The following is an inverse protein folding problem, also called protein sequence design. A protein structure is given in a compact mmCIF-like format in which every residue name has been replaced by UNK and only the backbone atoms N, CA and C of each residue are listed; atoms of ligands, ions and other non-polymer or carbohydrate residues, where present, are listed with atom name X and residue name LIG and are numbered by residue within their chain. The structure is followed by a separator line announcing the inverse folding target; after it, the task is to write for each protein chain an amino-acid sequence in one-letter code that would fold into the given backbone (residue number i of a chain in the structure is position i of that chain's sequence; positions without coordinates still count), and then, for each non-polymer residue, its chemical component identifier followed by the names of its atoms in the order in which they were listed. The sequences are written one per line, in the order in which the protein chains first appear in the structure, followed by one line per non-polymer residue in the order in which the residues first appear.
data_IF_895557709449
#
_entry.id   IF_895557709449
#
_cell.length_a   1.000
_cell.length_b   1.000
_cell.length_c   1.000
_cell.angle_alpha   90.00
_cell.angle_beta   90.00
_cell.angle_gamma   90.00
#
_symmetry.space_group_name_H-M   'P 1'
#
loop_
_entity.id
_entity.type
_entity.pdbx_description
1 polymer ?
#
# COMPACT_ATOMS: atom_id res chain seq x y z
N UNK A 1 -16.81 -7.21 -29.10
CA UNK A 1 -17.51 -6.38 -28.07
C UNK A 1 -16.46 -5.18 -27.71
N UNK A 2 -16.58 -4.08 -27.36
CA UNK A 2 -15.84 -3.33 -26.83
C UNK A 2 -16.26 -2.80 -25.25
N UNK A 3 -16.14 -2.68 -24.06
CA UNK A 3 -16.65 -2.24 -23.02
C UNK A 3 -15.67 -1.21 -22.07
N UNK A 4 -15.84 -0.09 -22.67
CA UNK A 4 -15.16 0.87 -21.43
C UNK A 4 -15.67 1.54 -20.24
N UNK A 5 -14.81 1.51 -19.21
CA UNK A 5 -15.29 1.81 -17.88
C UNK A 5 -14.34 2.60 -17.31
N UNK A 6 -14.67 3.84 -16.60
CA UNK A 6 -14.00 5.01 -15.78
C UNK A 6 -14.72 4.76 -14.28
N UNK A 7 -14.28 5.09 -13.40
CA UNK A 7 -14.11 5.21 -12.43
C UNK A 7 -13.28 6.16 -11.15
N UNK A 8 -14.19 7.32 -10.69
CA UNK A 8 -13.58 8.24 -9.75
C UNK A 8 -14.05 7.62 -7.98
N UNK A 9 -12.98 8.42 -7.58
CA UNK A 9 -13.39 8.44 -5.34
C UNK A 9 -12.62 9.54 -5.29
N UNK A 10 -13.33 10.93 -4.30
CA UNK A 10 -12.61 11.56 -3.66
C UNK A 10 -13.19 11.38 -2.82
N UNK A 11 -12.13 11.15 -1.45
CA UNK A 11 -12.38 11.30 0.07
C UNK A 11 -11.83 12.34 0.60
N UNK A 12 -12.71 13.29 1.62
CA UNK A 12 -11.74 14.28 2.41
C UNK A 12 -12.09 13.98 4.08
N UNK A 13 -11.15 13.82 4.57
CA UNK A 13 -11.57 13.88 6.45
C UNK A 13 -10.55 15.25 7.03
N UNK A 14 -11.79 15.92 7.71
CA UNK A 14 -10.68 17.06 8.32
C UNK A 14 -11.34 16.97 10.07
N UNK A 15 -10.17 16.28 11.11
CA UNK A 15 -9.99 16.32 12.16
C UNK A 15 -9.56 17.10 13.22
N UNK A 16 -10.88 17.96 13.99
CA UNK A 16 -10.40 18.87 14.62
C UNK A 16 -10.32 18.49 16.25
N UNK A 17 -9.20 18.55 17.19
CA UNK A 17 -9.19 18.26 18.55
C UNK A 17 -8.45 19.49 18.92
N UNK A 18 -9.60 19.82 20.01
CA UNK A 18 -9.55 21.40 21.09
C UNK A 18 -9.31 20.40 22.50
N UNK A 19 -8.23 20.74 22.87
CA UNK A 19 -7.84 20.72 24.44
C UNK A 19 -7.89 22.09 25.08
N UNK A 20 -9.64 22.03 25.91
CA UNK A 20 -9.66 22.76 26.80
C UNK A 20 -9.13 22.80 28.39
N UNK A 21 -8.78 23.36 28.59
CA UNK A 21 -8.38 23.32 30.58
C UNK A 21 -8.75 24.48 31.52
N UNK A 22 -9.13 24.12 32.69
CA UNK A 22 -9.54 24.91 33.46
C UNK A 22 -9.11 25.01 34.75
N UNK A 23 -8.52 26.03 35.01
CA UNK A 23 -7.62 25.73 36.65
C UNK A 23 -8.66 25.69 37.61
N UNK A 24 -8.51 24.78 38.78
CA UNK A 24 -9.29 25.24 40.06
C UNK A 24 -8.27 24.93 40.94
N UNK A 25 -8.69 26.42 42.03
CA UNK A 25 -7.93 26.25 43.30
C UNK A 25 -8.24 24.85 44.18
N UNK A 26 -7.14 24.68 44.79
CA UNK A 26 -7.05 23.47 45.38
C UNK A 26 -6.34 24.12 46.73
N UNK A 27 -6.83 23.55 48.16
CA UNK A 27 -7.23 23.61 49.09
C UNK A 27 -6.01 22.23 49.86
N UNK A 28 -5.05 22.75 50.63
CA UNK A 28 -4.84 22.13 51.82
C UNK A 28 -5.03 22.13 53.54
N UNK A 29 -5.72 20.79 53.68
CA UNK A 29 -6.20 20.96 55.33
C UNK A 29 -5.16 20.92 56.38
N UNK A 30 -4.90 21.77 56.76
CA UNK A 30 -4.14 21.78 58.11
C UNK A 30 -4.59 21.52 59.48
N UNK A 31 -4.17 21.25 60.29
CA UNK A 31 -4.40 21.70 61.55
C UNK A 31 -3.14 22.30 62.63
N UNK A 32 -3.36 23.55 62.94
CA UNK A 32 -2.49 24.78 63.47
C UNK A 32 -1.90 24.17 64.86
N UNK A 33 -0.88 24.49 65.36
CA UNK A 33 -0.63 23.70 66.85
C UNK A 33 -0.90 24.27 67.83
N UNK A 34 -1.89 24.88 67.61
CA UNK A 34 -2.83 25.28 68.65
C UNK A 34 -4.71 25.20 68.06
N UNK A 35 -4.22 23.37 67.64
CA UNK A 35 -5.33 22.72 67.31
C UNK A 35 -6.58 23.43 66.32
N UNK A 36 -6.66 24.82 65.84
CA UNK A 36 -7.53 25.44 65.07
C UNK A 36 -6.97 25.17 63.43
N UNK A 37 -8.31 24.90 63.03
CA UNK A 37 -8.19 24.40 61.84
C UNK A 37 -7.94 25.60 60.68
N UNK A 38 -6.45 25.10 59.32
CA UNK A 38 -6.61 25.85 58.71
C UNK A 38 -6.41 25.39 57.49
N UNK A 39 -6.80 26.36 56.41
CA UNK A 39 -6.82 25.71 54.56
C UNK A 39 -5.85 26.51 54.01
N UNK A 40 -4.56 25.55 53.64
CA UNK A 40 -3.77 26.46 52.64
C UNK A 40 -4.57 26.34 51.33
N UNK A 41 -4.21 27.59 50.59
CA UNK A 41 -4.78 27.78 49.49
C UNK A 41 -3.52 27.77 48.75
N UNK A 42 -3.61 27.07 47.27
CA UNK A 42 -2.68 26.90 46.21
C UNK A 42 -3.35 26.70 44.63
N UNK A 43 -2.63 27.63 44.05
CA UNK A 43 -3.38 27.76 42.51
C UNK A 43 -4.43 28.88 42.63
N UNK A 44 -4.42 29.30 41.57
CA UNK A 44 -5.59 30.11 40.99
C UNK A 44 -7.00 29.90 40.47
N UNK A 45 -8.15 30.59 40.52
CA UNK A 45 -8.92 30.46 39.48
C UNK A 45 -9.29 30.60 38.29
N UNK A 46 -8.79 30.06 37.15
CA UNK A 46 -8.76 30.59 35.32
C UNK A 46 -10.14 30.33 34.94
N UNK A 47 -10.78 31.03 34.04
CA UNK A 47 -11.40 30.98 33.07
C UNK A 47 -11.34 30.23 32.25
N UNK A 48 -12.21 29.25 31.64
CA UNK A 48 -11.37 28.15 30.33
C UNK A 48 -11.08 28.80 29.72
N UNK A 49 -10.14 27.98 29.28
CA UNK A 49 -9.04 28.28 27.97
C UNK A 49 -9.01 27.13 26.87
N UNK A 50 -8.87 27.28 25.79
CA UNK A 50 -8.28 26.57 24.19
C UNK A 50 -6.86 27.05 25.06
N UNK A 51 -6.32 25.27 25.64
CA UNK A 51 -4.84 25.20 25.81
C UNK A 51 -4.29 24.55 25.06
N UNK A 52 -4.77 23.85 24.40
CA UNK A 52 -4.20 23.17 22.32
C UNK A 52 -5.65 22.77 21.26
N UNK A 53 -4.96 23.27 20.17
CA UNK A 53 -5.35 22.74 19.03
C UNK A 53 -4.45 21.96 17.88
N UNK A 54 -5.22 20.80 18.13
CA UNK A 54 -5.00 19.97 16.62
C UNK A 54 -5.59 19.64 15.74
N UNK A 55 -4.51 20.16 14.24
CA UNK A 55 -5.80 19.66 12.95
C UNK A 55 -5.14 18.64 12.72
N UNK A 56 -5.67 17.24 11.83
CA UNK A 56 -5.54 16.48 11.27
C UNK A 56 -5.91 16.25 9.73
N UNK A 57 -5.42 16.38 9.07
CA UNK A 57 -6.44 16.32 7.48
C UNK A 57 -5.53 14.80 7.02
N UNK A 58 -6.57 14.12 6.12
CA UNK A 58 -6.71 12.98 5.20
C UNK A 58 -7.26 13.48 3.84
N UNK A 59 -6.65 13.75 2.93
CA UNK A 59 -6.89 13.68 1.73
C UNK A 59 -6.63 12.02 0.52
N UNK A 60 -7.94 11.64 0.05
CA UNK A 60 -7.63 10.78 -1.39
C UNK A 60 -8.26 10.60 -2.12
N UNK A 61 -7.89 10.13 -3.42
CA UNK A 61 -8.30 10.49 -4.71
C UNK A 61 -7.90 9.46 -5.61
N UNK A 62 -8.66 8.79 -6.24
CA UNK A 62 -8.77 7.72 -7.06
C UNK A 62 -9.34 7.58 -8.19
N UNK A 63 -8.33 7.38 -9.84
CA UNK A 63 -8.82 7.34 -11.07
C UNK A 63 -8.73 6.12 -11.33
N UNK A 64 -9.43 5.58 -12.23
CA UNK A 64 -9.61 4.36 -12.80
C UNK A 64 -10.15 4.24 -14.16
N UNK A 65 -9.45 3.87 -15.19
CA UNK A 65 -10.02 3.55 -16.56
C UNK A 65 -9.92 2.30 -16.97
N UNK A 66 -10.41 1.64 -17.35
CA UNK A 66 -10.03 0.24 -18.62
C UNK A 66 -10.91 0.49 -19.92
N UNK A 67 -10.41 -0.40 -20.33
CA UNK A 67 -10.85 -0.39 -21.98
C UNK A 67 -10.66 -2.09 -22.46
N UNK A 68 -11.88 -3.15 -22.44
CA UNK A 68 -11.61 -4.22 -22.69
C UNK A 68 -11.84 -4.52 -24.05
N UNK A 69 -11.71 -5.57 -25.16
CA UNK A 69 -11.69 -5.78 -26.26
C UNK A 69 -12.01 -7.61 -25.88
N UNK A 70 -12.80 -7.72 -26.48
CA UNK A 70 -13.32 -9.25 -26.79
C UNK A 70 -14.03 -9.74 -28.59
N UNK A 71 -13.20 -11.05 -28.93
CA UNK A 71 -14.14 -10.81 -30.28
C UNK A 71 -13.70 -12.25 -30.36
N UNK A 72 -14.61 -13.55 -30.91
CA UNK A 72 -14.54 -14.98 -31.07
C UNK A 72 -14.32 -15.02 -32.90
N UNK A 73 -13.54 -15.73 -32.97
CA UNK A 73 -13.28 -16.11 -34.59
C UNK A 73 -13.17 -17.86 -34.64
N UNK A 74 -14.59 -17.95 -35.11
CA UNK A 74 -14.46 -19.60 -34.49
C UNK A 74 -14.32 -20.01 -33.65
N UNK A 75 -12.98 -21.16 -33.57
CA UNK A 75 -12.72 -21.62 -32.58
C UNK A 75 -11.37 -20.79 -31.68
N UNK A 76 -11.32 -19.72 -32.30
CA UNK A 76 -10.37 -18.42 -31.66
C UNK A 76 -11.38 -17.69 -30.86
N UNK A 77 -10.89 -17.52 -29.44
CA UNK A 77 -11.37 -16.58 -28.82
C UNK A 77 -10.16 -15.47 -28.28
N UNK A 78 -10.41 -14.49 -28.31
CA UNK A 78 -9.85 -12.99 -28.06
C UNK A 78 -10.23 -12.19 -27.07
N UNK A 79 -9.19 -12.04 -26.10
CA UNK A 79 -10.01 -10.59 -24.73
C UNK A 79 -8.48 -10.24 -24.68
N UNK A 80 -8.51 -8.38 -25.36
CA UNK A 80 -7.55 -7.75 -24.88
C UNK A 80 -8.23 -6.70 -23.81
N UNK A 81 -7.44 -6.88 -22.50
CA UNK A 81 -7.55 -5.62 -21.84
C UNK A 81 -6.85 -4.46 -21.05
N UNK A 82 -7.06 -2.81 -21.36
CA UNK A 82 -6.16 -2.32 -20.84
C UNK A 82 -6.17 -1.27 -19.98
N UNK A 83 -5.39 -1.51 -18.62
CA UNK A 83 -6.26 -0.31 -17.95
C UNK A 83 -5.38 0.61 -17.40
N UNK A 84 -5.54 1.75 -16.49
CA UNK A 84 -4.95 2.42 -15.87
C UNK A 84 -5.17 3.09 -14.29
N UNK A 85 -4.69 2.93 -13.47
CA UNK A 85 -5.22 3.49 -11.98
C UNK A 85 -4.19 4.47 -11.75
N UNK A 86 -4.47 5.54 -11.26
CA UNK A 86 -3.85 5.94 -10.24
C UNK A 86 -4.53 6.76 -8.52
N UNK A 87 -3.74 6.89 -7.62
CA UNK A 87 -4.37 7.54 -6.21
C UNK A 87 -2.91 8.33 -5.77
N UNK A 88 -3.81 9.48 -5.05
CA UNK A 88 -3.11 10.43 -4.31
C UNK A 88 -3.55 10.72 -2.85
N UNK A 89 -2.51 10.24 -2.09
CA UNK A 89 -2.93 10.43 -0.59
C UNK A 89 -2.39 11.39 0.06
N UNK A 90 -2.88 12.15 0.75
CA UNK A 90 -2.24 13.38 1.31
C UNK A 90 -2.43 13.20 2.67
N UNK A 91 -1.72 13.18 3.85
CA UNK A 91 -1.80 13.14 5.13
C UNK A 91 -1.40 14.27 5.77
N UNK A 92 -2.50 15.29 6.17
CA UNK A 92 -1.68 16.58 7.14
C UNK A 92 -0.64 17.96 6.42
N UNK A 93 -1.64 18.01 4.99
CA UNK A 93 -0.76 18.84 4.27
C UNK A 93 1.01 18.51 3.90
N UNK A 94 0.96 17.33 4.21
CA UNK A 94 2.52 16.58 3.87
C UNK A 94 2.33 16.49 2.20
N UNK A 95 3.76 15.85 1.61
CA UNK A 95 3.76 15.41 0.18
C UNK A 95 3.12 14.35 0.22
N UNK A 96 2.34 14.54 -1.59
CA UNK A 96 1.34 13.35 -1.56
C UNK A 96 2.08 12.47 -2.10
N UNK A 97 1.30 11.09 -1.58
CA UNK A 97 2.28 9.84 -2.44
C UNK A 97 0.86 9.70 -3.15
N UNK A 98 1.72 9.39 -4.40
CA UNK A 98 1.16 8.74 -6.02
C UNK A 98 1.61 7.29 -6.60
N UNK A 99 0.90 6.83 -5.96
CA UNK A 99 1.22 5.32 -6.76
C UNK A 99 0.04 5.29 -7.76
N UNK A 100 0.89 4.69 -9.02
CA UNK A 100 -0.32 4.87 -10.20
C UNK A 100 0.36 3.54 -11.19
N UNK A 101 -0.12 2.87 -11.88
CA UNK A 101 -0.30 1.91 -12.58
C UNK A 101 -0.69 1.98 -13.77
N UNK A 102 -0.49 1.35 -14.88
CA UNK A 102 -0.66 0.92 -16.08
C UNK A 102 -0.38 -0.36 -17.00
N UNK A 103 -1.18 -1.23 -17.20
CA UNK A 103 -1.11 -2.55 -17.49
C UNK A 103 -2.31 -2.33 -18.57
N UNK A 104 -1.73 -3.90 -19.20
CA UNK A 104 -2.36 -5.02 -20.04
C UNK A 104 -2.55 -6.19 -20.08
N UNK A 105 -3.34 -6.87 -20.60
CA UNK A 105 -4.13 -8.24 -20.59
C UNK A 105 -3.71 -8.56 -21.87
N UNK A 106 -3.27 -9.77 -22.60
CA UNK A 106 -4.32 -10.65 -23.09
C UNK A 106 -4.34 -12.21 -23.11
N UNK A 107 -5.89 -12.61 -23.38
CA UNK A 107 -6.58 -13.60 -23.10
C UNK A 107 -6.47 -14.36 -24.40
N UNK A 108 -6.08 -15.45 -24.61
CA UNK A 108 -6.42 -16.46 -25.86
C UNK A 108 -7.02 -17.46 -25.70
N UNK A 109 -8.35 -18.00 -26.26
CA UNK A 109 -8.39 -19.40 -25.80
C UNK A 109 -8.57 -20.09 -27.41
N UNK A 110 -8.61 -21.45 -27.15
CA UNK A 110 -8.64 -22.47 -28.84
C UNK A 110 -9.61 -23.45 -28.41
N UNK A 111 -10.90 -23.55 -28.91
CA UNK A 111 -12.09 -24.14 -28.82
C UNK A 111 -12.58 -24.22 -27.16
N UNK A 112 -11.78 -23.73 -26.72
CA UNK A 112 -12.59 -23.38 -24.96
C UNK A 112 -11.73 -24.93 -24.35
N UNK A 113 -10.85 -25.29 -25.05
CA UNK A 113 -9.54 -26.58 -24.58
C UNK A 113 -8.40 -25.91 -23.98
N UNK A 114 -7.63 -25.05 -24.81
CA UNK A 114 -6.55 -24.12 -24.92
C UNK A 114 -6.39 -23.29 -24.44
N UNK A 115 -5.89 -22.55 -23.12
CA UNK A 115 -6.10 -21.22 -22.51
C UNK A 115 -4.70 -20.61 -22.36
N UNK A 116 -4.48 -19.47 -23.15
CA UNK A 116 -3.04 -18.84 -22.89
C UNK A 116 -3.24 -17.14 -22.41
N UNK A 117 -2.98 -16.78 -21.28
CA UNK A 117 -2.69 -15.54 -20.80
C UNK A 117 -1.45 -14.54 -20.50
N UNK A 118 -1.12 -13.19 -21.14
CA UNK A 118 0.25 -12.64 -20.80
C UNK A 118 -0.68 -11.70 -20.01
N UNK A 119 -0.04 -10.63 -19.10
CA UNK A 119 -0.28 -9.63 -18.43
C UNK A 119 1.22 -9.40 -18.19
N UNK A 120 1.35 -7.50 -18.18
CA UNK A 120 1.97 -6.50 -18.01
C UNK A 120 1.70 -5.55 -17.75
N UNK A 121 2.15 -4.92 -16.85
CA UNK A 121 1.98 -3.35 -15.86
C UNK A 121 3.30 -2.54 -15.27
N UNK A 122 3.03 -1.67 -15.76
CA UNK A 122 4.02 -0.87 -15.32
C UNK A 122 3.40 0.08 -14.07
N UNK A 123 4.50 0.19 -13.03
CA UNK A 123 3.73 0.27 -11.56
C UNK A 123 5.08 2.16 -11.46
N UNK A 124 4.11 3.42 -10.99
CA UNK A 124 5.03 4.12 -10.57
C UNK A 124 4.82 4.55 -9.80
N UNK A 125 5.39 5.39 -8.90
CA UNK A 125 5.85 5.33 -7.16
C UNK A 125 6.51 6.57 -7.03
N UNK A 126 5.84 7.76 -6.72
CA UNK A 126 6.48 9.21 -6.52
C UNK A 126 7.89 9.54 -5.30
N UNK A 127 8.09 7.93 -4.08
CA UNK A 127 8.78 8.27 -3.07
C UNK A 127 9.97 7.58 -3.55
N UNK A 128 9.97 6.82 -4.21
CA UNK A 128 11.65 6.60 -4.85
C UNK A 128 12.16 7.42 -5.99
N UNK A 129 13.71 7.25 -6.15
CA UNK A 129 14.56 8.03 -6.41
C UNK A 129 13.87 8.35 -7.82
N UNK A 130 14.20 9.34 -8.77
CA UNK A 130 13.87 9.81 -9.65
C UNK A 130 14.08 8.62 -11.08
N UNK A 131 15.33 7.26 -10.98
CA UNK A 131 16.28 6.71 -11.50
C UNK A 131 15.24 5.52 -11.29
N UNK A 132 14.73 5.12 -10.03
CA UNK A 132 13.83 3.82 -9.95
C UNK A 132 12.27 4.13 -9.26
N UNK A 133 12.04 4.70 -9.95
CA UNK A 133 9.93 5.13 -9.54
C UNK A 133 9.23 3.88 -10.47
N UNK A 134 10.07 3.97 -11.69
CA UNK A 134 9.07 2.93 -12.34
C UNK A 134 9.53 1.36 -12.12
N UNK A 135 8.35 0.80 -12.37
CA UNK A 135 8.90 -1.31 -12.48
C UNK A 135 8.14 -1.72 -13.23
N UNK A 136 8.54 -2.19 -13.78
CA UNK A 136 7.68 -3.51 -14.83
C UNK A 136 7.57 -4.84 -14.41
N UNK A 137 6.55 -5.39 -14.30
CA UNK A 137 5.82 -6.22 -13.66
C UNK A 137 5.06 -7.34 -14.37
N UNK A 138 5.45 -8.99 -14.75
CA UNK A 138 4.59 -9.21 -15.82
C UNK A 138 4.29 -10.91 -15.26
N UNK A 139 3.27 -11.21 -16.03
CA UNK A 139 3.07 -12.64 -15.41
C UNK A 139 2.19 -13.24 -17.05
N UNK A 140 2.55 -14.60 -16.93
CA UNK A 140 2.09 -15.63 -18.15
C UNK A 140 0.99 -16.84 -17.43
N UNK A 141 -0.03 -17.12 -18.11
CA UNK A 141 -0.13 -18.38 -17.55
C UNK A 141 -1.07 -19.27 -19.11
N UNK A 142 -0.91 -20.45 -19.05
CA UNK A 142 -1.41 -21.76 -19.54
C UNK A 142 -2.46 -22.77 -19.31
N UNK A 143 -3.26 -22.99 -19.98
CA UNK A 143 -4.92 -24.15 -19.00
C UNK A 143 -4.81 -24.93 -20.38
N UNK A 144 -4.99 -25.92 -19.75
CA UNK A 144 -5.55 -27.50 -20.87
C UNK A 144 -6.53 -28.23 -20.00
N UNK A 145 -7.63 -27.82 -21.06
CA UNK A 145 -8.91 -28.79 -20.64
C UNK A 145 -8.52 -29.64 -21.33
N UNK A 146 -8.06 -30.82 -20.31
CA UNK A 146 -7.67 -32.47 -21.07
C UNK A 146 -9.45 -33.08 -21.28
N UNK A 147 -10.63 -32.56 -20.50
CA UNK A 147 -11.71 -33.26 -20.70
C UNK A 147 -12.43 -33.49 -21.83
N UNK A 148 -11.88 -32.12 -22.58
CA UNK A 148 -12.36 -31.75 -23.99
C UNK A 148 -11.76 -32.49 -24.60
N UNK A 149 -10.86 -33.44 -24.43
CA UNK A 149 -10.08 -34.19 -25.32
C UNK A 149 -10.86 -34.98 -26.38
N UNK A 150 -10.88 -35.78 -27.55
CA UNK A 150 -11.68 -36.74 -27.60
C UNK A 150 -11.46 -38.28 -27.12
N UNK A 151 -10.27 -38.25 -26.73
CA UNK A 151 -9.39 -39.43 -26.08
C UNK A 151 -10.52 -39.93 -24.28
N UNK A 152 -10.77 -38.49 -24.15
CA UNK A 152 -11.72 -37.99 -22.85
C UNK A 152 -13.08 -38.53 -22.95
N UNK A 153 -13.78 -38.38 -24.07
CA UNK A 153 -15.00 -38.78 -24.15
C UNK A 153 -15.60 -40.04 -23.45
N UNK A 154 -15.59 -41.11 -23.85
CA UNK A 154 -15.53 -42.24 -22.88
C UNK A 154 -14.93 -42.09 -21.20
N UNK A 155 -14.98 -41.18 -20.32
CA UNK A 155 -14.32 -41.53 -19.32
C UNK A 155 -15.50 -41.14 -18.80
N UNK A 156 -15.72 -41.09 -17.24
CA UNK A 156 -16.43 -40.65 -16.28
C UNK A 156 -16.13 -39.75 -15.54
N UNK A 157 -14.67 -38.92 -16.11
CA UNK A 157 -14.70 -37.74 -15.46
C UNK A 157 -15.35 -35.66 -16.32
N UNK A 158 -15.76 -35.48 -15.63
CA UNK A 158 -16.68 -34.51 -16.30
C UNK A 158 -16.34 -33.15 -16.48
N UNK A 159 -15.25 -32.60 -15.77
CA UNK A 159 -13.75 -31.76 -16.06
C UNK A 159 -12.68 -32.28 -15.68
N UNK A 160 -11.32 -32.06 -16.50
CA UNK A 160 -10.31 -32.04 -15.77
C UNK A 160 -9.43 -30.88 -16.72
N UNK A 161 -8.86 -30.05 -15.65
CA UNK A 161 -7.93 -28.85 -16.12
C UNK A 161 -6.70 -29.09 -15.71
N UNK A 162 -5.81 -28.58 -16.17
CA UNK A 162 -4.35 -27.94 -15.62
C UNK A 162 -4.17 -26.78 -16.46
N UNK A 163 -3.60 -26.62 -15.10
CA UNK A 163 -3.20 -24.52 -15.33
C UNK A 163 -2.06 -24.51 -14.45
N UNK A 164 -1.21 -23.81 -15.43
CA UNK A 164 -0.02 -22.96 -15.10
C UNK A 164 0.32 -21.34 -14.90
N UNK A 165 0.97 -21.08 -13.99
CA UNK A 165 0.95 -19.50 -14.62
C UNK A 165 2.52 -19.07 -14.08
N UNK A 166 3.37 -18.46 -14.02
CA UNK A 166 4.53 -17.62 -14.04
C UNK A 166 4.37 -16.25 -14.10
N UNK A 167 4.77 -15.28 -13.12
CA UNK A 167 4.76 -14.05 -13.29
C UNK A 167 6.48 -13.79 -12.23
N UNK A 168 6.62 -12.48 -12.97
CA UNK A 168 7.20 -11.21 -11.56
C UNK A 168 6.32 -10.33 -10.90
N UNK A 169 6.08 -10.27 -9.87
CA UNK A 169 5.40 -9.21 -9.16
C UNK A 169 6.29 -8.09 -8.57
N UNK A 170 5.74 -6.54 -8.41
CA UNK A 170 6.33 -5.96 -7.42
C UNK A 170 5.08 -5.07 -6.21
N UNK A 171 6.06 -5.10 -5.08
CA UNK A 171 5.06 -3.79 -3.73
C UNK A 171 6.22 -2.94 -4.20
N UNK A 172 4.98 -1.66 -4.10
CA UNK A 172 5.89 -0.17 -3.43
C UNK A 172 5.92 -0.44 -1.96
N UNK A 173 7.02 -0.22 -1.30
CA UNK A 173 6.91 -0.07 0.34
C UNK A 173 6.38 1.37 1.04
N UNK A 174 5.20 0.84 1.00
CA UNK A 174 4.18 1.94 1.66
C UNK A 174 4.98 2.67 2.78
N UNK A 175 5.64 1.88 3.89
CA UNK A 175 6.30 2.68 4.82
C UNK A 175 7.75 3.66 4.37
N UNK A 176 8.00 3.80 3.17
CA UNK A 176 9.39 4.42 2.98
C UNK A 176 8.99 5.45 2.69
N UNK A 177 9.32 6.69 4.25
CA UNK A 177 9.68 8.05 4.32
C UNK A 177 9.71 9.04 2.49
N UNK A 178 9.42 10.31 2.36
CA UNK A 178 9.72 11.17 1.01
C UNK A 178 11.17 11.12 1.88
N UNK A 179 11.91 10.99 0.56
CA UNK A 179 13.51 11.42 0.21
C UNK A 179 13.98 10.31 1.31
N UNK A 180 13.79 9.35 1.60
CA UNK A 180 14.40 8.19 2.11
C UNK A 180 15.77 7.67 1.61
N UNK A 181 15.60 8.15 0.83
CA UNK A 181 16.82 7.65 -0.69
C UNK A 181 18.19 8.70 -0.24
N UNK A 182 17.97 9.68 0.55
CA UNK A 182 18.75 11.18 0.62
C UNK A 182 19.22 11.28 2.03
N UNK A 183 20.61 11.05 2.30
CA UNK A 183 21.06 11.86 3.57
C UNK A 183 20.30 12.84 4.07
N UNK A 184 19.81 13.14 4.86
CA UNK A 184 19.46 13.76 6.09
C UNK A 184 19.85 13.87 7.33
N UNK A 185 20.25 15.62 7.55
CA UNK A 185 21.17 15.85 8.90
C UNK A 185 20.05 17.10 10.06
N UNK A 186 20.33 16.44 11.17
CA UNK A 186 19.28 17.45 12.21
C UNK A 186 21.00 18.43 12.73
N UNK A 187 20.38 19.30 12.60
CA UNK A 187 21.12 20.58 13.82
C UNK A 187 20.61 20.20 15.31
N UNK A 188 21.38 18.94 15.64
CA UNK A 188 21.43 18.92 17.48
C UNK A 188 21.79 19.85 18.19
N UNK A 189 21.56 20.26 19.30
CA UNK A 189 22.31 21.11 20.21
C UNK A 189 23.24 20.91 20.65
N UNK A 190 24.18 21.73 20.17
CA UNK A 190 25.39 21.61 20.05
C UNK A 190 26.52 20.44 21.87
N UNK A 191 27.48 20.86 21.59
CA UNK A 191 28.47 21.23 22.79
C UNK A 191 28.63 22.66 23.37
N UNK A 192 28.77 22.52 24.54
CA UNK A 192 29.00 24.27 25.42
C UNK A 192 30.42 24.29 25.05
N UNK A 193 31.23 25.13 24.83
CA UNK A 193 32.38 25.57 25.11
C UNK A 193 32.62 27.09 25.36
N UNK A 194 33.63 27.43 26.35
CA UNK A 194 33.80 28.49 27.05
C UNK A 194 35.37 29.00 26.26
N UNK A 195 35.31 30.43 25.63
CA UNK A 195 36.53 31.31 25.69
C UNK A 195 36.98 31.92 26.39
N UNK A 196 36.83 31.51 27.63
CA UNK A 196 37.23 32.51 29.43
C UNK A 196 36.64 33.58 29.64
N UNK A 197 35.54 34.17 28.55
CA UNK A 197 34.70 34.87 28.87
C UNK A 197 33.29 35.28 28.97
N UNK A 198 32.91 33.96 28.09
CA UNK A 198 31.57 33.50 27.87
C UNK A 198 31.23 32.18 27.24
N UNK A 199 30.35 31.32 27.59
CA UNK A 199 29.48 30.05 27.23
C UNK A 199 29.01 30.28 25.76
N UNK A 200 29.50 30.06 24.55
CA UNK A 200 29.01 29.40 23.49
C UNK A 200 28.40 28.04 23.28
N UNK A 201 27.34 27.73 22.44
CA UNK A 201 26.60 26.81 21.98
C UNK A 201 27.34 26.59 21.09
N UNK A 202 27.96 25.42 20.38
CA UNK A 202 28.68 25.37 18.93
C UNK A 202 28.01 24.05 18.63
N UNK A 203 27.07 24.23 17.47
CA UNK A 203 26.33 23.32 16.70
C UNK A 203 26.82 22.14 16.21
N UNK A 204 25.93 20.97 17.30
CA UNK A 204 26.64 19.77 15.99
C UNK A 204 25.57 19.24 14.88
N UNK A 205 25.82 18.40 13.91
CA UNK A 205 25.24 18.15 12.77
C UNK A 205 25.45 16.19 13.23
N UNK A 206 24.17 15.80 12.81
CA UNK A 206 23.66 14.43 13.11
C UNK A 206 23.78 13.57 11.85
N UNK A 207 23.64 12.85 11.45
CA UNK A 207 22.60 12.01 10.53
C UNK A 207 21.64 11.54 11.00
N UNK A 208 20.24 11.92 10.47
CA UNK A 208 19.26 11.05 10.79
C UNK A 208 18.96 9.43 10.53
N UNK A 209 18.53 9.38 11.49
CA UNK A 209 18.10 7.51 11.74
C UNK A 209 16.60 7.52 10.69
N UNK A 210 16.04 6.73 10.18
CA UNK A 210 17.14 5.80 9.70
C UNK A 210 18.16 6.32 8.62
N UNK A 211 19.65 5.80 8.41
CA UNK A 211 20.07 6.34 7.41
C UNK A 211 19.71 6.41 6.11
N UNK A 212 20.38 6.63 4.90
CA UNK A 212 19.66 7.27 3.99
C UNK A 212 20.16 5.84 2.98
N UNK A 213 18.78 5.06 2.07
CA UNK A 213 18.90 4.09 1.27
C UNK A 213 18.68 4.41 -0.17
N UNK A 214 20.23 4.98 -0.64
CA UNK A 214 20.57 5.13 -1.98
C UNK A 214 19.66 3.88 -3.14
N UNK A 215 19.87 3.02 -2.48
CA UNK A 215 19.00 1.76 -3.56
C UNK A 215 17.67 1.12 -2.83
N UNK A 216 17.14 2.35 -2.45
CA UNK A 216 15.82 2.19 -2.20
C UNK A 216 14.58 1.93 -3.64
N UNK A 217 14.26 0.73 -3.98
CA UNK A 217 13.74 0.08 -5.30
C UNK A 217 12.20 -0.28 -4.59
N UNK A 218 11.51 -1.15 -5.64
CA UNK A 218 10.55 -2.11 -5.51
C UNK A 218 11.10 -3.70 -5.02
N UNK A 219 10.28 -3.66 -3.55
CA UNK A 219 10.08 -5.45 -2.95
C UNK A 219 9.98 -5.97 -4.65
N UNK A 220 10.72 -6.84 -4.92
CA UNK A 220 10.26 -7.89 -6.21
C UNK A 220 9.89 -9.19 -5.52
N UNK A 221 8.88 -9.89 -6.22
CA UNK A 221 9.21 -11.42 -5.91
C UNK A 221 8.23 -11.97 -7.49
N UNK A 222 8.76 -13.23 -7.04
CA UNK A 222 8.79 -14.60 -7.99
C UNK A 222 8.09 -15.18 -7.95
N UNK A 223 6.97 -15.69 -8.93
CA UNK A 223 5.82 -16.76 -8.46
C UNK A 223 5.20 -17.86 -9.55
N UNK A 224 5.64 -19.22 -8.84
CA UNK A 224 5.31 -20.15 -9.91
C UNK A 224 3.75 -20.47 -9.05
N UNK A 225 2.76 -20.59 -9.82
CA UNK A 225 1.35 -21.94 -9.47
C UNK A 225 1.14 -22.76 -10.55
N UNK A 226 1.16 -23.66 -10.01
CA UNK A 226 0.76 -25.14 -10.78
C UNK A 226 -0.40 -25.91 -10.42
N UNK A 227 -1.53 -25.68 -10.95
CA UNK A 227 -3.40 -26.10 -10.46
C UNK A 227 -3.77 -27.27 -11.30
N UNK A 228 -4.54 -28.32 -11.00
CA UNK A 228 -5.48 -29.05 -11.39
C UNK A 228 -6.71 -29.01 -10.67
N UNK A 229 -7.46 -29.18 -11.36
CA UNK A 229 -9.37 -28.68 -11.41
C UNK A 229 -9.71 -30.34 -11.61
N UNK A 230 -10.78 -31.16 -11.11
CA UNK A 230 -11.17 -32.16 -11.16
C UNK A 230 -12.84 -32.22 -10.39
N UNK A 231 -13.73 -32.61 -11.62
CA UNK A 231 -14.93 -32.47 -11.03
C UNK A 231 -15.27 -33.93 -11.61
N UNK A 232 -16.43 -34.91 -10.94
CA UNK A 232 -16.56 -35.70 -11.22
C UNK A 232 -18.02 -36.23 -10.80
N UNK A 233 -18.79 -37.63 -11.20
CA UNK A 233 -19.96 -37.80 -10.62
C UNK A 233 -21.39 -36.66 -10.74
N UNK A 234 -20.87 -36.31 -12.56
CA UNK A 234 -22.03 -35.73 -12.94
C UNK A 234 -22.20 -34.32 -12.02
N UNK A 235 -21.07 -33.72 -12.03
CA UNK A 235 -20.52 -32.56 -11.29
C UNK A 235 -20.95 -32.53 -9.95
N UNK A 236 -21.05 -33.80 -9.36
CA UNK A 236 -21.63 -33.70 -7.79
C UNK A 236 -20.40 -33.01 -6.57
N UNK A 237 -18.90 -33.96 -7.31
CA UNK A 237 -17.77 -34.10 -6.86
C UNK A 237 -16.74 -32.88 -7.65
N UNK A 238 -16.32 -31.94 -6.78
CA UNK A 238 -15.11 -30.98 -7.44
C UNK A 238 -13.93 -30.86 -6.57
N UNK A 239 -12.93 -31.36 -6.81
CA UNK A 239 -11.38 -31.55 -6.26
C UNK A 239 -10.66 -30.16 -6.93
N UNK A 240 -9.84 -29.70 -6.32
CA UNK A 240 -8.95 -28.34 -6.37
C UNK A 240 -7.68 -28.72 -5.72
N UNK A 241 -6.75 -28.80 -6.25
CA UNK A 241 -5.45 -29.07 -5.50
C UNK A 241 -4.12 -27.75 -7.04
N UNK A 242 -3.62 -26.99 -5.30
CA UNK A 242 -2.38 -26.20 -6.23
C UNK A 242 -1.36 -26.49 -5.42
N UNK A 243 0.11 -26.00 -6.29
CA UNK A 243 1.39 -25.97 -5.82
C UNK A 243 1.64 -24.89 -6.31
N UNK A 244 2.29 -24.22 -5.05
CA UNK A 244 2.69 -22.82 -5.53
C UNK A 244 4.29 -22.53 -4.74
N UNK A 245 4.86 -21.94 -5.42
CA UNK A 245 6.20 -21.54 -4.97
C UNK A 245 6.63 -20.01 -5.35
N UNK A 246 6.58 -18.94 -4.10
CA UNK A 246 6.43 -17.64 -4.11
C UNK A 246 8.13 -17.24 -3.23
N UNK A 247 8.75 -16.80 -4.30
CA UNK A 247 10.56 -15.98 -3.37
C UNK A 247 10.89 -14.72 -3.96
N UNK A 248 10.68 -14.03 -2.80
CA UNK A 248 10.95 -12.60 -2.94
C UNK A 248 12.21 -12.01 -2.42
N UNK A 249 12.70 -11.34 -3.11
CA UNK A 249 14.17 -10.10 -3.38
C UNK A 249 14.02 -9.26 -3.77
N UNK A 250 15.06 -8.19 -3.51
CA UNK A 250 14.96 -6.76 -3.74
C UNK A 250 16.27 -6.52 -4.83
#
# INVERSE_FOLDING_TARGET
SITCMARGNISSQVRNAIVRTKQAQVFQYSITQQGNEAYDKYGDVSSQTNSYRSVSTYQYMYGKMYVDWERQFGMHGVKASLWGDTRTILNNYDLPMIPSNIGQKVEYNYDNKYFAQAAVTESYYNRYDNGRRWGTFWAVGLGWDISKEKFMEASKIDQLKLRATYGHTGNGIDNAGYFSYLKRYNEDGGFWYSNGTSMSNGGSVSEISPLANTLLTWEKGRKVNVGLDLTLLKNRLTLSADYYNDYYYD
#
